data_IF_772895755775
#
_entry.id   IF_772895755775
#
_cell.length_a   1.000
_cell.length_b   1.000
_cell.length_c   1.000
_cell.angle_alpha   90.00
_cell.angle_beta   90.00
_cell.angle_gamma   90.00
#
_symmetry.space_group_name_H-M   'P 1'
#
loop_
_entity.id
_entity.type
_entity.pdbx_description
1 polymer ?
#
# COMPACT_ATOMS: atom_id res chain seq x y z
N UNK A 1 -29.69 3.95 -40.76
CA UNK A 1 -29.43 5.27 -40.42
C UNK A 1 -28.00 4.71 -39.07
N UNK A 2 -26.80 4.81 -39.35
CA UNK A 2 -25.78 3.95 -38.49
C UNK A 2 -25.14 5.67 -37.86
N UNK A 3 -25.44 5.59 -37.15
CA UNK A 3 -24.62 7.06 -36.19
C UNK A 3 -23.76 6.32 -35.72
N UNK A 4 -22.58 6.55 -36.35
CA UNK A 4 -21.28 6.53 -36.17
C UNK A 4 -21.06 7.48 -35.51
N UNK A 5 -21.06 7.31 -33.87
CA UNK A 5 -20.47 8.43 -33.41
C UNK A 5 -18.85 8.45 -33.73
N UNK A 6 -18.56 9.53 -33.46
CA UNK A 6 -17.00 9.95 -33.70
C UNK A 6 -15.70 9.36 -32.93
N UNK A 7 -14.71 8.91 -32.95
CA UNK A 7 -14.32 8.22 -31.67
C UNK A 7 -13.86 9.37 -30.82
N UNK A 8 -14.02 10.48 -31.33
CA UNK A 8 -13.61 11.69 -30.51
C UNK A 8 -14.61 11.98 -28.92
N UNK A 9 -16.22 11.67 -30.06
CA UNK A 9 -17.16 11.63 -28.66
C UNK A 9 -17.00 10.14 -27.70
N UNK A 10 -16.81 9.37 -27.98
CA UNK A 10 -16.19 7.98 -27.14
C UNK A 10 -15.02 8.31 -26.24
N UNK A 11 -14.07 9.01 -26.72
CA UNK A 11 -12.82 9.13 -25.63
C UNK A 11 -13.55 10.52 -24.70
N UNK A 12 -14.08 11.13 -25.04
CA UNK A 12 -14.52 12.32 -24.18
C UNK A 12 -15.45 11.50 -23.03
N UNK A 13 -16.45 10.78 -23.90
CA UNK A 13 -17.28 10.08 -22.67
C UNK A 13 -16.67 9.14 -21.77
N UNK A 14 -15.26 8.31 -22.16
CA UNK A 14 -14.47 7.79 -21.34
C UNK A 14 -13.46 8.78 -20.35
N UNK A 15 -13.10 9.53 -20.55
CA UNK A 15 -12.50 10.42 -20.03
C UNK A 15 -13.28 10.75 -18.96
N UNK A 16 -14.73 11.36 -19.32
CA UNK A 16 -15.94 11.82 -18.49
C UNK A 16 -15.66 10.58 -17.05
N UNK A 17 -15.62 9.42 -17.75
CA UNK A 17 -16.57 8.50 -16.73
C UNK A 17 -14.86 8.09 -15.86
N UNK A 18 -14.12 8.03 -16.10
CA UNK A 18 -12.69 8.18 -15.27
C UNK A 18 -12.46 9.33 -14.51
N UNK A 19 -13.47 10.64 -14.46
CA UNK A 19 -12.88 11.64 -14.41
C UNK A 19 -14.26 11.77 -12.76
N UNK A 20 -15.34 11.02 -13.25
CA UNK A 20 -16.18 11.17 -12.35
C UNK A 20 -16.34 9.58 -10.98
N UNK A 21 -15.34 8.72 -11.51
CA UNK A 21 -14.84 7.74 -10.64
C UNK A 21 -13.82 7.91 -9.88
N UNK A 22 -13.04 9.12 -9.99
CA UNK A 22 -12.12 9.22 -9.03
C UNK A 22 -12.34 10.43 -7.92
N UNK A 23 -12.39 10.02 -6.43
CA UNK A 23 -12.25 11.32 -5.70
C UNK A 23 -11.52 12.63 -5.78
N UNK A 24 -12.09 12.93 -5.35
CA UNK A 24 -12.31 14.77 -5.90
C UNK A 24 -10.66 15.33 -5.20
N UNK A 25 -10.02 14.60 -4.81
CA UNK A 25 -8.63 14.42 -3.59
C UNK A 25 -7.56 14.02 -4.62
N UNK A 26 -8.04 13.50 -5.57
CA UNK A 26 -7.26 12.70 -6.88
C UNK A 26 -7.16 13.72 -8.37
N UNK A 27 -8.25 14.37 -8.16
CA UNK A 27 -8.07 15.67 -9.29
C UNK A 27 -7.55 16.74 -9.14
N UNK A 28 -7.77 16.81 -7.52
CA UNK A 28 -6.55 18.25 -7.54
C UNK A 28 -4.95 17.97 -7.66
N UNK A 29 -4.76 16.78 -7.28
CA UNK A 29 -3.33 16.10 -7.01
C UNK A 29 -3.10 16.41 -8.72
N UNK A 30 -4.10 15.43 -9.63
CA UNK A 30 -3.75 15.08 -11.19
C UNK A 30 -3.99 16.45 -11.86
N UNK A 31 -4.54 17.73 -11.70
CA UNK A 31 -4.40 18.69 -12.10
C UNK A 31 -3.22 19.76 -12.13
N UNK A 32 -2.28 19.44 -11.18
CA UNK A 32 -1.05 19.93 -11.14
C UNK A 32 0.24 18.98 -11.90
N UNK A 33 -0.08 18.18 -12.83
CA UNK A 33 1.09 17.56 -13.36
C UNK A 33 0.50 17.46 -15.19
N UNK A 34 1.60 18.14 -16.03
CA UNK A 34 1.59 18.48 -17.42
C UNK A 34 1.45 17.41 -17.92
N UNK A 35 2.08 15.89 -17.50
CA UNK A 35 2.03 14.90 -18.68
C UNK A 35 1.02 13.86 -18.24
N UNK A 36 0.90 13.22 -19.55
CA UNK A 36 -0.13 11.89 -19.00
C UNK A 36 0.46 10.76 -18.44
N UNK A 37 2.40 10.95 -18.93
CA UNK A 37 2.55 9.84 -18.07
C UNK A 37 3.32 9.78 -16.50
N UNK A 38 3.17 11.17 -16.02
CA UNK A 38 3.45 11.44 -14.66
C UNK A 38 1.82 11.18 -13.88
N UNK A 39 0.47 11.07 -14.46
CA UNK A 39 -0.63 10.73 -13.98
C UNK A 39 -0.81 9.43 -13.76
N UNK A 40 -0.45 8.65 -14.67
CA UNK A 40 0.08 7.48 -15.14
C UNK A 40 0.80 6.52 -13.84
N UNK A 41 1.97 7.00 -13.58
CA UNK A 41 3.20 6.75 -12.51
C UNK A 41 2.22 7.28 -11.35
N UNK A 42 1.59 8.35 -11.22
CA UNK A 42 0.96 8.09 -9.73
C UNK A 42 0.00 7.71 -9.60
N UNK A 43 -1.08 6.80 -10.65
CA UNK A 43 -1.98 6.02 -10.41
C UNK A 43 -1.52 4.71 -10.19
N UNK A 44 0.04 4.36 -10.73
CA UNK A 44 0.37 3.33 -10.45
C UNK A 44 1.06 2.82 -9.15
N UNK A 45 1.63 4.04 -8.57
CA UNK A 45 1.92 3.76 -7.06
C UNK A 45 0.78 3.63 -6.06
N UNK A 46 -0.48 4.81 -6.20
CA UNK A 46 -1.42 4.49 -5.43
C UNK A 46 -2.12 3.49 -5.44
N UNK A 47 -2.37 2.54 -6.70
CA UNK A 47 -3.12 1.38 -7.22
C UNK A 47 -1.99 0.00 -6.21
N UNK A 48 -0.85 0.21 -6.57
CA UNK A 48 0.02 -0.32 -5.70
C UNK A 48 -0.02 -0.66 -4.53
N UNK A 49 -0.79 0.13 -3.57
CA UNK A 49 -0.82 0.68 -2.37
C UNK A 49 0.69 1.33 -2.07
N UNK A 50 0.73 2.41 -1.33
CA UNK A 50 2.07 3.04 -0.47
C UNK A 50 3.11 2.06 0.37
N UNK A 51 3.90 1.37 -0.45
CA UNK A 51 4.82 0.22 -0.44
C UNK A 51 6.02 0.65 0.88
N UNK A 52 5.67 1.85 1.03
CA UNK A 52 6.30 2.65 2.35
C UNK A 52 5.90 2.24 3.63
N UNK A 53 4.47 2.22 3.54
CA UNK A 53 3.76 2.11 5.08
C UNK A 53 3.87 0.52 5.37
N UNK A 54 3.72 0.12 4.12
CA UNK A 54 4.55 -1.80 4.30
C UNK A 54 5.59 -1.82 4.52
N UNK A 55 6.73 -1.31 4.21
CA UNK A 55 8.07 -1.81 4.32
C UNK A 55 8.52 -0.98 5.79
N UNK A 56 7.84 0.77 5.86
CA UNK A 56 7.83 0.68 7.27
C UNK A 56 7.17 -0.09 8.58
N UNK A 57 6.33 -0.36 7.93
CA UNK A 57 5.38 -1.37 9.33
C UNK A 57 6.58 -2.99 9.60
N UNK A 58 7.03 -3.62 8.36
CA UNK A 58 8.40 -4.44 8.42
C UNK A 58 9.69 -4.03 9.34
N UNK A 59 10.17 -2.80 9.18
CA UNK A 59 11.41 -2.36 9.37
C UNK A 59 10.85 -1.89 11.42
N UNK A 60 9.53 -1.17 11.52
CA UNK A 60 9.72 -1.34 12.85
C UNK A 60 9.42 -2.56 13.46
N UNK A 61 8.79 -3.81 12.86
CA UNK A 61 8.67 -5.06 13.93
C UNK A 61 10.09 -6.05 14.05
N UNK A 62 11.06 -5.80 12.58
CA UNK A 62 12.05 -6.41 12.70
C UNK A 62 13.22 -5.67 14.16
N UNK A 63 12.99 -4.40 14.03
CA UNK A 63 14.01 -3.75 14.94
C UNK A 63 13.23 -3.95 16.25
N UNK A 64 11.54 -3.77 16.74
CA UNK A 64 11.21 -4.61 17.80
C UNK A 64 12.01 -6.17 18.01
N UNK A 65 12.15 -7.04 16.62
CA UNK A 65 12.41 -8.28 17.15
C UNK A 65 13.82 -8.14 17.48
N UNK A 66 15.10 -7.27 17.16
CA UNK A 66 16.45 -7.62 17.09
C UNK A 66 16.51 -6.75 18.21
N UNK A 67 15.45 -6.27 18.91
CA UNK A 67 15.77 -5.63 20.85
C UNK A 67 14.75 -6.18 21.55
N UNK A 68 14.49 -7.77 21.12
CA UNK A 68 13.92 -8.75 22.00
C UNK A 68 14.24 -8.96 23.30
N UNK A 69 13.91 -8.75 24.19
CA UNK A 69 15.09 -9.52 25.53
C UNK A 69 13.76 -9.54 26.32
N UNK A 70 14.37 -10.45 27.26
CA UNK A 70 13.80 -10.44 28.82
C UNK A 70 14.33 -9.50 29.83
N UNK A 71 13.31 -9.21 30.50
CA UNK A 71 13.69 -7.86 31.75
C UNK A 71 13.97 -8.80 32.77
N UNK A 72 14.03 -7.80 33.92
CA UNK A 72 15.44 -8.78 35.35
C UNK A 72 13.64 -9.18 36.25
N UNK A 73 12.75 -8.26 35.75
CA UNK A 73 11.82 -9.09 36.92
C UNK A 73 10.22 -9.50 35.89
N UNK A 74 10.78 -9.90 35.21
CA UNK A 74 9.47 -10.06 33.86
C UNK A 74 9.42 -11.92 34.05
N UNK A 75 8.00 -12.23 34.57
CA UNK A 75 7.72 -13.58 34.85
C UNK A 75 7.61 -14.32 33.13
N UNK A 76 7.76 -15.26 33.76
CA UNK A 76 7.75 -16.50 32.03
C UNK A 76 6.49 -16.07 31.62
N UNK A 77 5.44 -16.16 32.32
CA UNK A 77 4.00 -15.64 31.60
C UNK A 77 4.36 -14.71 30.96
N UNK A 78 4.38 -13.85 31.77
CA UNK A 78 4.63 -12.07 30.91
C UNK A 78 5.16 -12.51 29.73
N UNK A 79 6.65 -13.32 29.64
CA UNK A 79 7.60 -13.13 28.78
C UNK A 79 7.27 -13.96 27.50
N UNK A 80 6.47 -15.42 27.48
CA UNK A 80 5.76 -16.27 27.14
C UNK A 80 4.48 -15.38 25.88
N UNK A 81 3.92 -14.41 26.45
CA UNK A 81 2.96 -13.53 26.40
C UNK A 81 3.20 -12.71 24.99
N UNK A 82 4.73 -11.68 25.39
CA UNK A 82 5.14 -11.12 24.96
C UNK A 82 5.59 -11.36 23.64
N UNK A 83 6.31 -13.02 23.44
CA UNK A 83 6.61 -13.31 22.34
C UNK A 83 5.96 -14.02 21.55
N UNK A 84 4.93 -14.94 21.95
CA UNK A 84 3.80 -14.85 21.11
C UNK A 84 3.02 -13.58 20.24
N UNK A 85 2.70 -12.68 21.11
CA UNK A 85 2.16 -11.77 20.32
C UNK A 85 3.13 -11.21 19.07
N UNK A 86 4.69 -10.88 19.34
CA UNK A 86 5.61 -10.96 18.29
C UNK A 86 5.65 -11.79 17.23
N UNK A 87 5.68 -12.94 17.54
CA UNK A 87 5.27 -14.54 16.30
C UNK A 87 4.53 -14.23 15.79
N UNK A 88 3.10 -13.84 16.18
CA UNK A 88 1.92 -13.67 15.64
C UNK A 88 1.82 -12.47 14.80
N UNK A 89 2.41 -11.39 15.29
CA UNK A 89 2.80 -10.29 14.24
C UNK A 89 3.38 -10.46 13.21
N UNK A 90 4.70 -11.21 13.03
CA UNK A 90 5.72 -11.46 11.88
C UNK A 90 4.90 -12.51 11.14
N UNK A 91 4.28 -13.27 11.69
CA UNK A 91 3.41 -14.60 10.95
C UNK A 91 2.45 -13.85 10.08
N UNK A 92 1.84 -13.27 10.55
CA UNK A 92 0.61 -11.39 10.07
C UNK A 92 0.67 -11.35 8.86
N UNK A 93 2.19 -10.71 8.84
CA UNK A 93 2.46 -9.71 7.80
C UNK A 93 3.23 -10.69 6.16
N UNK A 94 2.84 -12.09 6.49
CA UNK A 94 3.28 -12.60 5.51
C UNK A 94 4.25 -12.25 4.38
N UNK A 95 5.29 -11.84 4.23
CA UNK A 95 6.36 -11.73 3.23
C UNK A 95 7.80 -11.67 4.37
N UNK A 96 7.76 -12.85 4.81
CA UNK A 96 8.97 -13.65 5.33
C UNK A 96 9.64 -14.18 3.89
N UNK A 97 11.00 -14.36 3.58
CA UNK A 97 11.28 -15.16 2.20
C UNK A 97 11.33 -16.26 3.04
N UNK A 98 10.25 -17.61 2.78
CA UNK A 98 10.58 -18.85 3.33
C UNK A 98 12.13 -19.24 2.67
N UNK A 99 12.83 -19.40 3.27
CA UNK A 99 13.90 -20.05 3.21
C UNK A 99 15.42 -18.92 3.61
N UNK A 100 15.99 -18.98 4.21
CA UNK A 100 17.52 -19.01 4.68
C UNK A 100 17.89 -20.34 5.28
N UNK A 101 18.10 -21.50 4.71
CA UNK A 101 19.34 -22.73 4.58
C UNK A 101 18.03 -23.69 5.21
#
# INVERSE_FOLDING_TARGET
>A
MVVSSSPIEADDQAIQTILLGLPEDIYAAVDSYETAQEIWLQVQQIMKGSNIGIQEKKAKLFNEWERFTSNDEESIGSYYHRFLKLMNELKRNKHFPEKIA
#
